data_IF_286844606794
#
_entry.id   IF_286844606794
#
_cell.length_a   1.000
_cell.length_b   1.000
_cell.length_c   1.000
_cell.angle_alpha   90.00
_cell.angle_beta   90.00
_cell.angle_gamma   90.00
#
_symmetry.space_group_name_H-M   'P 1'
#
loop_
_entity.id
_entity.type
_entity.pdbx_description
1 polymer ?
#
# COMPACT_ATOMS: atom_id res chain seq x y z
N UNK A 1 56.33 -0.67 46.97
CA UNK A 1 55.01 -0.73 46.37
C UNK A 1 54.00 -0.04 46.83
N UNK A 2 52.93 0.99 46.39
CA UNK A 2 51.99 2.16 46.81
C UNK A 2 53.01 3.14 47.30
N UNK A 3 52.51 3.91 46.61
CA UNK A 3 52.69 5.77 47.39
C UNK A 3 51.37 6.10 47.62
N UNK A 4 51.23 6.45 48.54
CA UNK A 4 50.24 7.70 49.16
C UNK A 4 50.89 8.51 50.22
N UNK A 5 50.11 9.57 50.39
CA UNK A 5 50.44 10.76 51.60
C UNK A 5 51.25 11.80 51.31
N UNK A 6 50.41 12.70 50.70
CA UNK A 6 50.15 14.14 51.77
C UNK A 6 51.36 14.95 51.88
N UNK A 7 51.67 16.37 51.63
CA UNK A 7 51.09 17.45 52.46
C UNK A 7 51.56 19.10 51.83
N UNK A 8 50.58 19.69 52.70
CA UNK A 8 50.31 21.13 52.31
C UNK A 8 51.07 22.06 52.47
N UNK A 9 50.51 23.18 51.85
CA UNK A 9 50.90 24.97 52.74
C UNK A 9 49.92 25.67 52.75
N UNK A 10 48.48 25.51 53.98
CA UNK A 10 48.91 26.50 55.11
C UNK A 10 48.37 27.51 54.35
N UNK A 11 47.23 28.66 54.20
CA UNK A 11 47.52 29.72 55.34
C UNK A 11 45.90 30.62 55.84
N UNK A 12 46.04 30.48 57.53
CA UNK A 12 44.97 31.18 58.00
C UNK A 12 45.13 32.54 58.00
N UNK A 13 43.88 33.05 57.85
CA UNK A 13 43.15 34.08 58.61
C UNK A 13 41.69 34.43 59.11
N UNK A 14 41.88 34.31 60.59
CA UNK A 14 40.63 34.34 61.37
C UNK A 14 40.77 35.75 61.18
N UNK A 15 39.30 36.37 61.06
CA UNK A 15 38.68 37.64 62.27
C UNK A 15 37.14 37.22 62.12
N UNK A 16 37.22 37.44 63.88
CA UNK A 16 35.33 37.37 64.66
C UNK A 16 35.07 38.45 64.66
N UNK A 17 34.05 39.06 63.98
CA UNK A 17 32.76 40.14 64.15
C UNK A 17 31.90 39.64 64.86
N UNK A 18 31.69 40.19 66.15
CA UNK A 18 30.29 39.54 66.65
C UNK A 18 29.21 41.18 66.74
N UNK A 19 28.15 40.69 66.04
CA UNK A 19 27.22 41.97 66.45
C UNK A 19 26.26 41.10 67.02
N UNK A 20 25.60 41.86 67.88
CA UNK A 20 24.10 41.29 68.53
C UNK A 20 22.80 42.46 67.51
N UNK A 21 22.12 41.63 68.16
CA UNK A 21 20.67 42.38 68.01
C UNK A 21 19.64 42.08 67.12
N UNK A 22 18.44 41.56 67.47
CA UNK A 22 17.70 40.96 66.72
C UNK A 22 16.63 42.01 65.79
N UNK A 23 15.85 42.01 64.89
CA UNK A 23 14.85 42.19 63.99
C UNK A 23 13.89 41.27 63.47
N UNK A 24 12.46 41.20 63.47
CA UNK A 24 11.67 40.42 63.05
C UNK A 24 11.30 40.38 61.60
N UNK A 25 10.91 38.80 61.62
CA UNK A 25 10.37 39.07 60.24
C UNK A 25 10.91 39.56 58.77
N UNK A 26 10.83 38.60 58.06
CA UNK A 26 9.73 37.93 56.87
C UNK A 26 10.60 37.42 55.79
N UNK A 27 10.59 36.07 56.25
CA UNK A 27 10.44 35.08 54.73
C UNK A 27 10.14 36.16 53.37
N UNK A 28 11.15 36.28 52.66
CA UNK A 28 10.72 36.36 51.63
C UNK A 28 11.32 35.33 50.59
N UNK A 29 10.28 34.54 50.35
CA UNK A 29 10.66 33.34 49.42
C UNK A 29 9.92 34.09 48.48
N UNK A 30 10.96 34.70 47.48
CA UNK A 30 10.82 34.92 45.85
C UNK A 30 10.61 33.63 45.12
N UNK A 31 9.22 33.52 45.01
CA UNK A 31 8.95 32.10 44.25
C UNK A 31 9.69 32.90 42.90
N UNK A 32 10.97 32.61 42.27
CA UNK A 32 10.91 32.60 40.96
C UNK A 32 10.03 31.40 40.34
N UNK A 33 8.70 32.10 39.76
CA UNK A 33 7.96 31.05 38.83
C UNK A 33 8.85 31.35 37.81
N UNK A 34 9.79 30.36 37.37
CA UNK A 34 10.24 29.81 36.38
C UNK A 34 9.03 29.32 35.09
N UNK A 35 8.50 30.20 34.67
CA UNK A 35 7.17 29.64 33.43
C UNK A 35 8.56 28.99 32.60
N UNK A 36 8.83 28.09 32.78
CA UNK A 36 9.15 26.95 32.02
C UNK A 36 7.94 26.83 31.16
N UNK A 37 8.20 27.51 30.15
CA UNK A 37 7.34 27.49 28.95
C UNK A 37 7.49 25.97 28.65
N UNK A 38 7.04 24.45 28.79
CA UNK A 38 7.06 23.65 28.21
C UNK A 38 6.40 23.95 26.86
N UNK A 39 6.76 24.22 25.71
CA UNK A 39 6.55 24.32 24.42
C UNK A 39 6.75 22.91 24.09
N UNK A 40 4.93 22.70 24.33
CA UNK A 40 4.79 21.12 23.73
C UNK A 40 4.47 21.40 22.26
N UNK A 41 6.03 21.12 21.75
CA UNK A 41 5.86 20.25 20.55
C UNK A 41 4.88 19.54 20.11
N UNK A 42 3.81 20.29 19.39
CA UNK A 42 2.89 19.10 18.74
C UNK A 42 3.38 18.20 17.86
N UNK A 43 4.00 17.66 18.70
CA UNK A 43 4.62 16.77 17.04
C UNK A 43 4.08 15.64 16.44
N UNK A 44 3.37 15.94 15.08
CA UNK A 44 2.61 15.51 14.48
C UNK A 44 2.64 14.25 14.46
N UNK A 45 2.19 13.37 15.26
CA UNK A 45 2.38 11.77 15.59
C UNK A 45 1.47 11.23 14.27
N UNK A 46 3.13 10.73 13.59
CA UNK A 46 3.25 9.69 12.72
C UNK A 46 1.92 8.49 13.56
N UNK A 47 1.73 7.19 12.29
CA UNK A 47 1.13 6.69 12.79
C UNK A 47 1.00 5.96 13.51
N UNK A 48 -0.07 5.66 14.06
CA UNK A 48 -0.38 4.94 15.54
C UNK A 48 0.07 3.86 15.34
N UNK A 49 0.13 3.20 16.65
CA UNK A 49 0.94 1.56 17.30
C UNK A 49 0.60 0.48 16.78
N UNK A 50 -0.46 1.06 15.96
CA UNK A 50 -1.55 -0.34 15.36
C UNK A 50 -1.19 -0.65 14.15
N UNK A 51 -1.11 -1.80 13.67
CA UNK A 51 -0.46 -2.86 12.56
C UNK A 51 -1.73 -2.72 11.38
N UNK A 52 -1.33 -2.33 10.47
CA UNK A 52 -2.13 -1.75 9.44
C UNK A 52 -1.96 -2.77 8.29
N UNK A 53 -3.40 -2.92 8.03
CA UNK A 53 -3.54 -4.27 7.14
C UNK A 53 -5.19 -4.38 6.37
N UNK A 54 -5.25 -4.97 5.11
CA UNK A 54 -6.09 -4.88 4.57
C UNK A 54 -7.63 -5.02 5.28
N UNK A 55 -8.27 -4.36 4.87
CA UNK A 55 -9.62 -4.28 5.42
C UNK A 55 -9.85 -2.99 6.73
N UNK A 56 -8.78 -2.17 6.95
CA UNK A 56 -8.34 -1.28 7.85
C UNK A 56 -9.00 0.05 7.13
N UNK A 57 -9.44 0.91 7.98
CA UNK A 57 -9.89 2.30 7.52
C UNK A 57 -9.04 3.08 8.36
N UNK A 58 -9.33 4.80 8.03
CA UNK A 58 -9.06 5.77 8.64
C UNK A 58 -7.50 6.36 8.39
N UNK A 59 -7.61 7.36 9.50
CA UNK A 59 -6.08 8.41 9.24
C UNK A 59 -4.75 7.64 9.11
N UNK A 60 -4.53 6.43 9.74
CA UNK A 60 -3.21 5.53 9.52
C UNK A 60 -3.39 5.13 8.24
N UNK A 61 -4.26 4.66 7.39
CA UNK A 61 -4.46 4.27 6.28
C UNK A 61 -4.15 5.39 5.42
N UNK A 62 -5.10 6.68 5.65
CA UNK A 62 -4.75 7.61 4.63
C UNK A 62 -2.82 8.36 4.27
N UNK A 63 -2.28 7.95 5.78
CA UNK A 63 -1.07 8.47 6.10
C UNK A 63 -0.69 7.15 4.97
N UNK A 64 -0.66 6.08 4.80
CA UNK A 64 -0.51 5.24 4.45
C UNK A 64 -0.11 5.37 2.87
N UNK A 65 -1.41 5.42 2.66
CA UNK A 65 -1.57 6.14 0.94
C UNK A 65 -0.91 7.14 0.45
N UNK A 66 -0.64 8.25 1.35
CA UNK A 66 -0.05 9.38 1.13
C UNK A 66 1.16 9.37 0.90
N UNK A 67 2.08 8.71 1.54
CA UNK A 67 3.66 8.07 1.89
C UNK A 67 4.11 7.23 0.17
N UNK A 68 2.81 6.17 1.10
CA UNK A 68 3.06 4.95 -0.31
C UNK A 68 3.45 5.72 -2.21
N UNK A 69 2.47 7.15 -2.15
CA UNK A 69 1.79 7.99 -3.07
C UNK A 69 3.19 8.91 -3.34
N UNK A 70 3.90 9.50 -2.54
CA UNK A 70 4.74 10.71 -2.23
C UNK A 70 6.24 9.83 -3.16
N UNK A 71 6.21 8.51 -2.55
CA UNK A 71 7.42 7.30 -3.12
C UNK A 71 7.20 7.12 -4.25
N UNK A 72 5.98 7.12 -5.16
CA UNK A 72 5.29 6.55 -6.39
C UNK A 72 4.96 5.29 -6.18
N UNK A 73 4.95 4.69 -5.24
CA UNK A 73 4.10 3.22 -4.89
C UNK A 73 2.35 3.21 -5.42
N UNK A 74 2.52 4.42 -4.86
CA UNK A 74 0.79 4.36 -5.25
C UNK A 74 -0.09 5.25 -5.84
N UNK A 75 -0.44 4.50 -7.01
CA UNK A 75 -1.22 5.69 -7.70
C UNK A 75 -3.28 5.66 -7.65
N UNK A 76 -3.78 5.74 -6.62
CA UNK A 76 -4.73 5.02 -6.27
C UNK A 76 -5.12 6.84 -5.41
N UNK A 77 -6.40 6.91 -5.67
CA UNK A 77 -6.78 7.70 -4.65
C UNK A 77 -6.52 7.48 -3.27
N UNK A 78 -6.40 8.94 -2.85
CA UNK A 78 -6.29 8.84 -1.14
C UNK A 78 -7.50 8.98 -0.42
N UNK A 79 -7.97 7.60 0.02
CA UNK A 79 -9.51 7.61 0.71
C UNK A 79 -9.52 6.53 2.19
N UNK A 80 -8.32 6.62 2.25
CA UNK A 80 -8.35 5.84 3.87
C UNK A 80 -8.70 4.87 3.84
N UNK A 81 -9.21 3.89 2.72
CA UNK A 81 -10.00 2.88 2.90
C UNK A 81 -8.29 1.48 2.38
N UNK A 82 -8.10 0.88 3.15
CA UNK A 82 -7.28 -0.03 3.33
C UNK A 82 -7.30 -1.08 1.78
N UNK A 83 -7.55 -1.11 0.76
CA UNK A 83 -7.92 -1.94 -0.33
C UNK A 83 -6.92 -2.61 -0.85
N UNK A 84 -7.07 -3.05 -2.24
CA UNK A 84 -5.93 -4.26 -2.53
C UNK A 84 -4.84 -3.34 -3.54
N UNK A 85 -5.25 -2.02 -3.78
CA UNK A 85 -4.54 -1.00 -4.60
C UNK A 85 -3.05 -0.72 -3.42
N UNK A 86 -3.68 -0.40 -2.15
CA UNK A 86 -2.82 0.24 -0.89
C UNK A 86 -2.09 -0.97 -0.47
N UNK A 87 -2.56 -2.30 -0.32
CA UNK A 87 -2.13 -3.85 -0.34
C UNK A 87 -0.87 -3.90 -1.22
N UNK A 88 -0.91 -3.73 -2.54
CA UNK A 88 0.20 -4.00 -3.60
C UNK A 88 1.37 -2.80 -3.37
N UNK A 89 0.40 -1.60 -3.49
CA UNK A 89 1.63 -0.21 -2.98
C UNK A 89 2.77 -0.93 -2.22
N UNK A 90 2.31 -1.31 -1.07
CA UNK A 90 2.52 -1.25 -0.02
C UNK A 90 3.45 -2.69 -0.17
N UNK A 91 3.19 -3.87 -0.66
CA UNK A 91 3.98 -4.72 -0.99
C UNK A 91 5.53 -4.24 -1.62
N UNK A 92 5.16 -4.26 -3.01
CA UNK A 92 6.13 -3.18 -3.53
C UNK A 92 6.91 -2.32 -3.30
N UNK A 93 6.66 -1.54 -2.17
CA UNK A 93 7.41 -0.71 -1.34
C UNK A 93 8.56 -2.05 0.13
N UNK A 94 7.75 -2.69 0.41
CA UNK A 94 8.39 -3.72 1.14
C UNK A 94 9.35 -4.31 0.36
N UNK A 95 9.27 -4.81 -0.77
CA UNK A 95 10.11 -5.77 -1.74
C UNK A 95 11.26 -4.39 -1.61
N UNK A 96 10.84 -3.06 -2.14
CA UNK A 96 11.91 -2.51 -2.83
C UNK A 96 13.03 -2.16 -1.90
N UNK A 97 12.31 -1.75 -0.67
CA UNK A 97 13.00 -1.58 0.78
C UNK A 97 13.70 -2.96 1.20
N UNK A 98 14.00 -3.88 1.11
CA UNK A 98 13.83 -5.33 1.16
C UNK A 98 13.38 -5.45 2.23
N UNK A 99 12.38 -5.38 2.86
CA UNK A 99 11.63 -5.74 4.15
C UNK A 99 10.77 -7.06 3.82
N UNK A 100 10.25 -7.44 5.12
CA UNK A 100 9.24 -8.74 4.58
C UNK A 100 8.31 -8.43 4.05
N UNK A 101 7.75 -8.98 3.11
CA UNK A 101 7.11 -8.48 1.96
C UNK A 101 5.20 -9.11 2.61
N UNK A 102 5.08 -9.09 3.33
CA UNK A 102 4.20 -9.68 4.21
C UNK A 102 2.48 -8.78 3.76
N UNK A 103 2.89 -7.13 3.93
CA UNK A 103 1.38 -6.64 3.15
C UNK A 103 0.70 -6.20 4.36
N UNK A 104 1.62 -5.91 5.56
CA UNK A 104 1.17 -5.37 7.05
C UNK A 104 2.06 -3.96 6.86
N UNK A 105 1.48 -3.18 7.20
CA UNK A 105 2.64 -1.92 7.62
C UNK A 105 2.18 -1.81 9.57
N UNK A 106 3.77 -3.34 9.47
CA UNK A 106 4.09 -3.14 11.17
C UNK A 106 4.97 -1.79 11.33
N UNK A 107 5.44 -2.05 12.71
CA UNK A 107 6.56 -1.03 12.96
C UNK A 107 7.58 -0.84 12.15
N UNK A 108 8.24 -1.46 11.29
CA UNK A 108 9.37 -1.24 10.88
C UNK A 108 9.52 -0.96 9.32
N UNK A 109 8.28 -1.23 8.94
CA UNK A 109 7.83 -1.08 7.38
C UNK A 109 6.95 0.24 7.67
N UNK A 110 6.66 1.06 8.49
CA UNK A 110 5.71 2.21 9.15
C UNK A 110 7.26 3.43 9.36
N UNK A 111 8.02 2.82 10.34
CA UNK A 111 9.29 3.45 9.99
C UNK A 111 10.03 3.93 8.44
N UNK A 112 10.03 2.65 8.12
CA UNK A 112 10.62 2.53 6.84
C UNK A 112 10.14 3.86 5.60
N UNK A 113 8.83 3.98 5.70
CA UNK A 113 7.96 4.83 5.13
C UNK A 113 7.90 5.75 5.35
N UNK A 114 8.01 6.26 6.76
CA UNK A 114 8.15 7.72 7.58
C UNK A 114 9.63 8.53 7.48
N UNK A 115 10.86 7.41 7.00
CA UNK A 115 11.97 8.19 6.85
C UNK A 115 12.13 8.71 5.32
N UNK A 116 11.67 7.56 4.76
CA UNK A 116 12.10 7.70 2.95
C UNK A 116 10.68 8.70 2.49
N UNK A 117 9.77 9.46 3.47
CA UNK A 117 8.81 9.98 2.56
C UNK A 117 8.05 11.42 3.22
N UNK A 118 7.82 12.35 2.75
CA UNK A 118 6.95 13.66 3.54
C UNK A 118 5.60 13.30 3.55
N UNK A 119 4.68 13.99 4.61
CA UNK A 119 3.68 13.82 4.59
C UNK A 119 3.42 14.64 5.11
N UNK A 120 2.34 15.63 4.16
CA UNK A 120 1.96 16.95 4.59
C UNK A 120 0.44 16.70 4.91
N UNK A 121 0.37 16.01 6.20
CA UNK A 121 -1.45 16.35 6.84
C UNK A 121 -2.56 17.01 6.96
N UNK A 122 -2.20 18.62 7.55
CA UNK A 122 -2.63 19.31 6.64
C UNK A 122 -3.09 19.53 5.30
N UNK A 123 -2.41 19.49 4.45
CA UNK A 123 -2.82 19.53 3.18
C UNK A 123 -3.82 18.37 2.49
N UNK A 124 -3.30 17.20 3.21
CA UNK A 124 -4.48 15.75 2.24
C UNK A 124 -5.78 15.63 3.30
N UNK A 125 -5.73 16.30 4.73
CA UNK A 125 -7.16 16.30 5.23
C UNK A 125 -7.97 17.21 4.85
N UNK A 126 -7.02 18.73 4.57
CA UNK A 126 -7.82 19.87 3.74
C UNK A 126 -8.64 19.42 2.42
N UNK A 127 -7.94 18.59 1.99
CA UNK A 127 -8.65 18.10 0.49
C UNK A 127 -9.55 17.27 0.70
N UNK A 128 -9.29 15.91 1.32
CA UNK A 128 -10.37 15.31 1.81
C UNK A 128 -11.64 15.93 2.27
N UNK A 129 -11.67 16.92 3.39
CA UNK A 129 -13.42 17.17 3.51
C UNK A 129 -13.64 18.27 2.77
N UNK A 130 -12.62 19.03 1.83
CA UNK A 130 -13.30 19.34 0.27
C UNK A 130 -13.86 18.69 -0.22
N UNK A 131 -13.39 17.38 -0.20
CA UNK A 131 -14.04 16.52 -1.57
C UNK A 131 -12.85 16.90 -3.39
N UNK A 132 -11.93 17.22 -2.39
CA UNK A 132 -11.61 17.41 -3.68
C UNK A 132 -10.72 16.43 -4.52
N UNK A 133 -10.12 16.11 -5.52
CA UNK A 133 -9.70 15.55 -6.50
C UNK A 133 -8.12 15.84 -6.17
N UNK A 134 -7.20 15.00 -5.55
CA UNK A 134 -5.90 15.45 -5.51
C UNK A 134 -4.44 14.56 -5.62
N UNK A 135 -3.37 14.50 -5.45
CA UNK A 135 -2.32 13.99 -5.17
C UNK A 135 -1.34 14.38 -4.27
N UNK A 136 0.00 13.67 -3.74
CA UNK A 136 0.82 13.58 -2.48
C UNK A 136 2.12 12.86 -3.15
N UNK A 137 2.77 13.49 -4.79
CA UNK A 137 3.70 12.87 -4.79
C UNK A 137 4.92 13.83 -4.76
N UNK A 138 6.04 12.83 -4.63
CA UNK A 138 7.38 13.62 -4.15
C UNK A 138 8.16 14.68 -5.33
N UNK A 139 8.75 15.89 -5.13
CA UNK A 139 9.04 16.59 -5.81
C UNK A 139 8.05 17.31 -6.79
N UNK A 140 6.71 17.36 -6.51
CA UNK A 140 5.51 18.51 -7.15
C UNK A 140 5.47 19.28 -5.97
N UNK A 141 5.10 20.32 -6.85
CA UNK A 141 4.62 21.56 -5.81
C UNK A 141 3.02 21.18 -5.23
N UNK A 142 2.88 21.28 -4.07
CA UNK A 142 1.20 20.70 -3.33
C UNK A 142 0.40 21.75 -4.03
N UNK A 143 0.57 22.66 -4.80
CA UNK A 143 -0.06 23.95 -5.27
C UNK A 143 -0.38 23.08 -7.06
N UNK A 144 0.07 22.64 -7.36
CA UNK A 144 -0.31 21.93 -8.65
C UNK A 144 -0.77 20.49 -8.41
N UNK A 145 -1.03 19.81 -7.62
CA UNK A 145 -1.78 18.69 -7.17
C UNK A 145 -3.05 18.64 -6.63
N UNK A 146 -3.62 19.31 -6.90
CA UNK A 146 -5.17 19.79 -6.47
C UNK A 146 -6.02 20.14 -7.55
N UNK A 147 -6.96 19.14 -7.76
CA UNK A 147 -8.13 19.77 -9.06
C UNK A 147 -9.37 19.94 -7.89
N UNK A 148 -10.11 21.02 -8.03
CA UNK A 148 -10.85 21.62 -7.49
C UNK A 148 -11.66 20.74 -7.93
N UNK A 149 -12.66 20.48 -6.96
CA UNK A 149 -14.20 19.70 -7.40
C UNK A 149 -15.24 20.77 -7.54
N UNK A 150 -15.40 20.87 -9.10
CA UNK A 150 -16.42 21.91 -10.06
C UNK A 150 -17.71 21.70 -8.69
N UNK A 151 -18.29 22.06 -7.76
CA UNK A 151 -19.50 22.59 -6.95
C UNK A 151 -20.50 22.85 -8.12
N UNK A 152 -21.58 22.80 -8.65
CA UNK A 152 -22.20 23.59 -8.96
C UNK A 152 -23.04 24.27 -7.70
N UNK A 153 -22.12 25.51 -7.50
CA UNK A 153 -23.10 25.75 -5.81
C UNK A 153 -24.25 26.16 -6.86
N UNK A 154 -25.34 25.52 -5.85
CA UNK A 154 -26.47 25.96 -5.70
C UNK A 154 -26.67 26.71 -4.69
N UNK A 155 -26.51 28.28 -4.94
CA UNK A 155 -27.00 29.53 -3.69
C UNK A 155 -27.93 28.81 -3.35
N UNK A 156 -27.80 29.30 -1.50
CA UNK A 156 -28.87 29.17 -0.56
C UNK A 156 -28.64 30.07 0.38
N UNK A 157 -28.69 31.16 0.71
CA UNK A 157 -29.20 32.33 1.54
C UNK A 157 -30.18 32.93 0.63
N UNK A 158 -31.14 33.46 1.19
CA UNK A 158 -31.99 32.92 2.75
C UNK A 158 -33.74 33.63 2.30
N UNK A 159 -34.25 33.49 3.16
CA UNK A 159 -35.56 33.88 3.85
C UNK A 159 -37.25 33.10 3.88
N UNK A 160 -37.05 32.61 4.74
CA UNK A 160 -38.71 31.99 5.40
C UNK A 160 -40.07 32.14 5.00
N UNK A 161 -40.71 31.59 5.52
CA UNK A 161 -42.01 31.35 5.99
C UNK A 161 -42.97 30.45 5.51
N UNK A 162 -43.59 29.52 6.05
CA UNK A 162 -44.52 28.82 6.57
C UNK A 162 -45.63 28.11 6.03
N UNK A 163 -45.97 26.84 5.86
CA UNK A 163 -47.81 26.11 5.80
C UNK A 163 -47.65 25.62 4.97
N UNK A 164 -47.73 24.22 5.34
CA UNK A 164 -48.54 23.53 5.42
C UNK A 164 -49.23 22.24 3.37
N UNK A 165 -49.10 21.01 3.58
CA UNK A 165 -50.09 20.00 3.54
C UNK A 165 -50.26 19.27 1.76
N UNK A 166 -49.98 18.38 2.08
CA UNK A 166 -50.24 17.17 1.54
C UNK A 166 -50.67 16.84 -0.07
N UNK A 167 -50.82 15.08 -0.51
CA UNK A 167 -51.43 14.54 -1.18
C UNK A 167 -49.91 14.40 -2.26
N UNK A 168 -49.17 13.13 -2.60
CA UNK A 168 -49.38 12.14 -3.48
C UNK A 168 -50.14 12.21 -4.88
N UNK A 169 -49.33 12.38 -6.13
CA UNK A 169 -49.33 10.99 -7.20
C UNK A 169 -48.41 10.79 -7.96
N UNK A 170 -47.64 10.45 -8.61
CA UNK A 170 -47.16 9.83 -9.94
C UNK A 170 -47.89 10.30 -11.26
N UNK A 171 -47.09 10.84 -12.33
CA UNK A 171 -46.63 9.98 -13.42
C UNK A 171 -45.56 10.49 -14.21
N UNK A 172 -44.47 9.29 -15.04
CA UNK A 172 -43.53 9.95 -15.64
C UNK A 172 -44.16 10.20 -17.36
N UNK A 173 -43.48 10.27 -18.33
CA UNK A 173 -42.79 9.37 -19.20
C UNK A 173 -41.58 9.24 -19.23
N UNK A 174 -40.98 8.48 -18.63
CA UNK A 174 -40.23 7.48 -19.82
C UNK A 174 -38.80 7.49 -20.67
N UNK A 175 -37.33 7.64 -19.94
CA UNK A 175 -36.42 6.99 -20.94
C UNK A 175 -35.72 5.95 -20.49
N UNK A 176 -35.57 5.00 -21.34
CA UNK A 176 -34.83 3.74 -21.59
C UNK A 176 -33.81 3.43 -20.71
N UNK A 177 -33.83 2.12 -19.70
CA UNK A 177 -32.41 2.18 -19.38
C UNK A 177 -32.20 0.65 -19.75
N UNK A 178 -30.42 1.57 -20.22
CA UNK A 178 -29.43 0.18 -20.41
C UNK A 178 -29.11 -0.41 -19.33
N UNK A 179 -29.23 -1.40 -18.96
CA UNK A 179 -28.81 -2.10 -17.71
C UNK A 179 -27.50 -2.53 -17.67
N UNK A 180 -26.82 -1.75 -16.82
CA UNK A 180 -25.77 -1.51 -16.51
C UNK A 180 -25.77 -3.30 -15.70
N UNK A 181 -24.53 -4.08 -16.26
CA UNK A 181 -24.65 -5.44 -15.42
C UNK A 181 -23.55 -5.70 -14.71
N UNK A 182 -24.05 -5.98 -13.49
CA UNK A 182 -23.33 -6.07 -12.15
C UNK A 182 -22.30 -6.81 -12.29
N UNK A 183 -21.23 -7.06 -12.60
CA UNK A 183 -20.27 -7.80 -12.04
C UNK A 183 -20.67 -8.92 -11.21
N UNK A 184 -20.98 -10.31 -11.58
CA UNK A 184 -21.24 -11.42 -10.60
C UNK A 184 -20.11 -11.48 -9.96
N UNK A 185 -20.00 -11.52 -8.44
CA UNK A 185 -18.89 -11.59 -7.81
C UNK A 185 -18.77 -13.54 -7.99
N UNK A 186 -17.78 -13.67 -8.64
CA UNK A 186 -17.48 -15.09 -9.26
C UNK A 186 -16.92 -15.85 -8.01
N UNK A 187 -17.50 -17.06 -7.78
CA UNK A 187 -16.96 -17.98 -6.48
C UNK A 187 -15.73 -17.99 -6.44
N UNK A 188 -14.35 -17.28 -6.10
CA UNK A 188 -13.49 -17.88 -6.22
C UNK A 188 -12.59 -19.07 -5.57
N UNK A 189 -12.09 -20.01 -6.34
CA UNK A 189 -11.61 -21.08 -5.10
C UNK A 189 -10.81 -20.48 -4.30
N UNK A 190 -10.82 -21.44 -3.03
CA UNK A 190 -10.73 -21.05 -1.40
C UNK A 190 -9.04 -20.63 -1.53
N UNK A 191 -8.74 -19.46 -1.14
CA UNK A 191 -7.58 -19.67 -1.33
C UNK A 191 -6.40 -18.79 -2.35
N UNK A 192 -7.77 -17.95 -3.30
CA UNK A 192 -6.82 -16.94 -4.53
C UNK A 192 -8.05 -15.73 -4.49
N UNK A 193 -7.39 -14.41 -4.08
CA UNK A 193 -8.45 -13.46 -4.32
C UNK A 193 -8.97 -13.17 -5.93
N UNK A 194 -10.02 -12.24 -5.96
CA UNK A 194 -10.32 -11.95 -7.34
C UNK A 194 -9.17 -11.10 -8.40
N UNK A 195 -8.25 -10.46 -7.32
CA UNK A 195 -7.22 -9.91 -7.81
C UNK A 195 -5.88 -11.06 -8.67
N UNK A 196 -5.62 -11.80 -7.56
CA UNK A 196 -4.47 -12.84 -8.22
C UNK A 196 -5.48 -14.21 -9.25
N UNK A 197 -6.72 -14.12 -9.68
CA UNK A 197 -7.53 -14.10 -10.73
C UNK A 197 -6.98 -13.74 -11.99
N UNK A 198 -6.96 -11.85 -11.58
CA UNK A 198 -6.84 -10.89 -12.32
C UNK A 198 -5.22 -10.97 -13.22
N UNK A 199 -4.50 -11.19 -11.66
CA UNK A 199 -3.10 -11.16 -12.64
C UNK A 199 -2.91 -12.49 -13.31
N UNK A 200 -3.08 -13.40 -12.42
CA UNK A 200 -2.91 -14.76 -13.26
C UNK A 200 -3.47 -14.59 -14.98
N UNK A 201 -5.25 -14.17 -15.14
CA UNK A 201 -5.82 -14.28 -16.29
C UNK A 201 -4.65 -13.28 -17.19
N UNK A 202 -4.05 -11.77 -16.69
CA UNK A 202 -3.21 -11.41 -17.51
C UNK A 202 -2.05 -11.57 -18.15
N UNK A 203 -1.26 -12.48 -17.04
CA UNK A 203 -0.29 -13.25 -17.33
C UNK A 203 -0.18 -14.15 -18.24
N UNK A 204 -1.09 -15.04 -18.21
CA UNK A 204 -1.65 -16.39 -18.92
C UNK A 204 -1.90 -15.23 -20.12
N UNK A 205 -2.59 -14.71 -19.95
CA UNK A 205 -3.10 -13.67 -21.46
C UNK A 205 -1.50 -13.15 -22.48
N UNK A 206 -0.80 -12.77 -21.53
CA UNK A 206 0.79 -12.63 -22.28
C UNK A 206 1.07 -13.54 -22.98
N UNK A 207 1.30 -14.73 -21.90
CA UNK A 207 2.30 -15.51 -22.39
C UNK A 207 1.75 -16.50 -23.71
N UNK A 208 0.03 -16.56 -23.39
CA UNK A 208 -0.82 -17.63 -24.66
C UNK A 208 -1.93 -17.08 -25.12
N UNK A 209 -2.02 -15.72 -25.70
CA UNK A 209 -2.59 -15.12 -26.65
C UNK A 209 -2.36 -16.07 -28.02
N UNK A 210 -3.60 -16.37 -28.74
CA UNK A 210 -3.56 -17.29 -30.23
C UNK A 210 -3.44 -18.35 -29.95
N UNK A 211 -2.93 -18.92 -28.28
CA UNK A 211 -2.72 -20.59 -28.15
C UNK A 211 -3.90 -21.16 -28.11
N UNK A 212 -4.67 -22.43 -28.55
CA UNK A 212 -5.54 -23.18 -28.34
C UNK A 212 -5.56 -23.08 -26.58
N UNK A 213 -6.99 -23.24 -26.35
CA UNK A 213 -7.28 -22.87 -25.09
C UNK A 213 -6.97 -23.72 -23.73
N UNK A 214 -6.29 -25.38 -24.48
CA UNK A 214 -5.56 -26.05 -23.30
C UNK A 214 -4.14 -25.64 -22.93
N UNK A 215 -2.99 -25.04 -24.16
CA UNK A 215 -2.38 -24.18 -23.70
C UNK A 215 -2.13 -23.06 -22.80
N UNK A 216 -3.23 -22.38 -23.41
CA UNK A 216 -3.59 -21.27 -21.84
C UNK A 216 -3.90 -21.68 -20.25
N UNK A 217 -4.87 -23.16 -20.19
CA UNK A 217 -4.82 -23.75 -19.26
C UNK A 217 -3.61 -24.05 -18.67
N UNK A 218 -2.41 -24.60 -19.72
CA UNK A 218 -1.06 -25.17 -19.33
C UNK A 218 -0.48 -24.24 -18.79
N UNK A 219 -0.27 -23.08 -19.38
CA UNK A 219 0.35 -21.95 -18.29
C UNK A 219 0.02 -21.43 -17.28
N UNK A 220 -1.37 -21.19 -16.93
CA UNK A 220 -2.09 -20.96 -15.66
C UNK A 220 -1.82 -22.49 -14.86
N UNK A 221 -1.61 -23.71 -15.17
CA UNK A 221 -1.43 -25.01 -14.35
C UNK A 221 0.17 -24.56 -13.84
N UNK A 222 1.33 -23.99 -14.61
CA UNK A 222 2.59 -23.68 -14.70
C UNK A 222 2.68 -22.47 -13.66
N UNK A 223 1.94 -21.71 -13.51
CA UNK A 223 1.76 -20.98 -11.86
C UNK A 223 1.61 -21.14 -11.12
N UNK A 224 0.70 -22.45 -10.70
CA UNK A 224 -0.02 -22.99 -9.91
C UNK A 224 1.70 -24.17 -8.99
N UNK A 225 1.46 -24.54 -10.22
CA UNK A 225 2.56 -25.46 -10.00
C UNK A 225 4.12 -25.05 -9.20
N UNK A 226 4.34 -23.28 -9.68
CA UNK A 226 5.58 -22.66 -9.41
C UNK A 226 5.08 -22.35 -7.89
N UNK A 227 4.07 -21.72 -7.56
CA UNK A 227 3.47 -21.78 -5.94
C UNK A 227 3.55 -22.83 -5.20
N UNK A 228 2.95 -23.90 -5.85
CA UNK A 228 3.55 -24.93 -4.78
C UNK A 228 4.75 -25.83 -4.79
N UNK A 229 5.91 -24.87 -5.45
CA UNK A 229 6.86 -25.68 -5.43
C UNK A 229 8.01 -24.81 -4.54
N UNK A 230 8.91 -25.31 -3.87
CA UNK A 230 9.64 -24.78 -3.29
C UNK A 230 10.96 -23.88 -3.66
N UNK A 231 10.90 -24.15 -5.05
CA UNK A 231 11.89 -23.28 -5.49
C UNK A 231 11.32 -22.08 -6.37
N UNK A 232 10.24 -21.54 -5.88
CA UNK A 232 9.68 -20.42 -6.10
C UNK A 232 9.12 -19.70 -4.98
N UNK A 233 8.48 -18.86 -5.18
CA UNK A 233 7.53 -17.86 -4.42
C UNK A 233 6.56 -18.68 -4.27
N UNK A 234 5.96 -18.27 -3.10
CA UNK A 234 4.38 -19.35 -2.51
C UNK A 234 3.61 -18.71 -2.60
N UNK A 235 3.40 -17.21 -3.62
CA UNK A 235 1.89 -16.61 -3.74
C UNK A 235 2.08 -16.31 -5.32
N UNK A 236 1.25 -16.19 -5.65
CA UNK A 236 0.59 -15.65 -7.27
C UNK A 236 1.38 -14.21 -7.59
N UNK A 237 1.29 -13.38 -6.35
CA UNK A 237 2.19 -12.23 -7.11
C UNK A 237 3.46 -12.46 -7.18
N UNK A 238 4.38 -13.54 -6.06
CA UNK A 238 5.86 -13.75 -5.97
C UNK A 238 5.83 -14.24 -7.57
N UNK A 239 5.53 -15.59 -7.53
CA UNK A 239 5.76 -16.04 -9.20
C UNK A 239 5.45 -15.17 -10.16
N UNK A 240 4.48 -14.13 -10.52
CA UNK A 240 4.34 -13.66 -11.46
C UNK A 240 5.28 -12.07 -11.81
N UNK A 241 5.36 -12.27 -10.86
CA UNK A 241 6.59 -10.83 -10.57
C UNK A 241 8.02 -10.56 -11.04
N UNK A 242 8.30 -12.45 -10.48
CA UNK A 242 9.78 -12.59 -10.44
C UNK A 242 10.37 -11.70 -11.98
N UNK A 243 11.74 -11.56 -12.11
CA UNK A 243 12.33 -10.51 -13.09
C UNK A 243 12.30 -12.24 -14.47
N UNK A 244 11.89 -11.07 -15.53
CA UNK A 244 11.71 -11.76 -16.62
C UNK A 244 10.82 -13.29 -16.49
N UNK A 245 10.36 -13.39 -15.74
CA UNK A 245 9.16 -14.88 -15.66
C UNK A 245 7.83 -14.51 -16.32
N UNK A 246 7.40 -13.45 -16.67
CA UNK A 246 6.42 -13.24 -17.70
C UNK A 246 6.01 -11.37 -18.05
N UNK A 247 6.15 -11.98 -19.91
CA UNK A 247 5.87 -10.56 -20.58
C UNK A 247 5.14 -9.80 -20.25
N UNK A 248 3.89 -10.22 -20.00
CA UNK A 248 3.00 -9.53 -18.97
C UNK A 248 3.27 -8.04 -18.10
N UNK A 249 4.13 -8.46 -17.33
CA UNK A 249 5.06 -7.35 -16.66
C UNK A 249 5.58 -6.94 -17.18
N UNK A 250 6.38 -6.92 -17.73
CA UNK A 250 7.53 -5.78 -18.47
C UNK A 250 6.83 -4.71 -19.54
N UNK A 251 5.49 -5.97 -20.24
CA UNK A 251 4.70 -4.39 -20.89
C UNK A 251 3.77 -3.87 -20.54
N UNK A 252 3.79 -3.90 -19.14
CA UNK A 252 2.63 -3.22 -18.51
C UNK A 252 1.20 -3.90 -18.34
N UNK A 253 0.91 -4.82 -19.44
CA UNK A 253 -0.23 -5.38 -19.62
C UNK A 253 -0.96 -5.65 -18.26
N UNK A 254 -0.27 -6.20 -17.60
CA UNK A 254 -0.81 -6.63 -15.63
C UNK A 254 -1.92 -6.42 -15.19
N UNK A 255 -2.09 -4.88 -15.57
CA UNK A 255 -3.30 -4.19 -14.93
C UNK A 255 -4.14 -3.79 -15.47
N UNK A 256 -4.41 -4.51 -17.11
CA UNK A 256 -5.89 -4.46 -17.83
C UNK A 256 -6.59 -5.22 -17.18
N UNK A 257 -8.02 -5.08 -17.67
CA UNK A 257 -9.02 -6.00 -17.78
C UNK A 257 -9.05 -7.35 -18.31
N UNK A 258 -8.59 -8.45 -17.55
CA UNK A 258 -8.48 -9.84 -18.62
C UNK A 258 -9.46 -10.14 -19.49
N UNK A 259 -8.55 -10.74 -20.67
CA UNK A 259 -9.65 -11.06 -21.39
C UNK A 259 -10.21 -12.27 -20.88
N UNK A 260 -10.95 -12.83 -21.48
CA UNK A 260 -12.47 -13.84 -20.76
C UNK A 260 -11.85 -15.33 -20.48
N UNK A 261 -11.24 -15.55 -22.06
CA UNK A 261 -10.93 -16.79 -21.87
C UNK A 261 -9.84 -17.03 -21.19
N UNK A 262 -8.80 -16.09 -20.82
CA UNK A 262 -8.10 -16.42 -20.38
C UNK A 262 -7.79 -16.49 -18.61
N UNK A 263 -9.06 -15.94 -18.18
CA UNK A 263 -9.74 -15.87 -16.76
C UNK A 263 -10.75 -17.04 -16.79
N UNK A 264 -11.16 -17.70 -17.52
CA UNK A 264 -11.74 -18.93 -17.86
C UNK A 264 -10.37 -20.15 -17.53
N UNK A 265 -9.17 -19.74 -18.32
CA UNK A 265 -8.58 -20.79 -18.22
C UNK A 265 -7.81 -21.20 -17.07
N UNK A 266 -7.44 -19.81 -16.35
CA UNK A 266 -7.16 -19.73 -14.74
C UNK A 266 -7.66 -20.80 -13.96
N UNK A 267 -9.37 -20.32 -14.25
CA UNK A 267 -10.36 -21.15 -13.13
C UNK A 267 -10.54 -22.75 -13.57
N UNK A 268 -10.10 -23.15 -14.53
CA UNK A 268 -10.15 -24.55 -14.72
C UNK A 268 -8.57 -25.02 -14.17
N UNK A 269 -7.74 -24.19 -14.25
CA UNK A 269 -6.37 -24.25 -13.61
C UNK A 269 -6.72 -24.54 -11.96
N UNK A 270 -7.06 -23.73 -11.69
CA UNK A 270 -7.16 -23.71 -9.98
C UNK A 270 -8.66 -24.60 -9.35
N UNK A 271 -9.44 -25.36 -10.75
CA UNK A 271 -10.33 -26.40 -10.42
C UNK A 271 -9.59 -27.85 -10.44
N UNK A 272 -8.34 -27.85 -10.54
CA UNK A 272 -7.60 -28.55 -10.79
C UNK A 272 -7.28 -29.55 -12.34
N UNK A 273 -7.42 -28.85 -13.26
CA UNK A 273 -7.10 -29.39 -14.44
C UNK A 273 -5.68 -28.65 -14.43
N UNK A 274 -4.60 -29.55 -14.70
CA UNK A 274 -3.04 -29.63 -15.45
C UNK A 274 -2.45 -30.32 -16.86
N UNK A 275 -3.18 -29.63 -17.96
CA UNK A 275 -2.48 -30.35 -19.16
C UNK A 275 -1.10 -30.14 -19.10
N UNK A 276 -0.41 -29.00 -18.44
CA UNK A 276 1.03 -29.48 -19.03
C UNK A 276 2.03 -30.64 -17.81
N UNK A 277 1.11 -31.35 -16.81
CA UNK A 277 1.56 -32.47 -16.33
C UNK A 277 3.20 -32.19 -15.35
N UNK A 278 2.61 -31.23 -14.30
CA UNK A 278 3.51 -31.08 -13.58
C UNK A 278 4.45 -30.01 -14.05
N UNK A 279 4.52 -29.34 -14.95
CA UNK A 279 5.52 -28.71 -15.50
C UNK A 279 5.58 -27.40 -14.32
N UNK A 280 7.08 -26.49 -14.50
CA UNK A 280 7.35 -25.64 -13.65
C UNK A 280 8.13 -24.97 -14.72
N UNK A 281 8.21 -25.16 -15.80
CA UNK A 281 8.55 -24.21 -17.12
C UNK A 281 7.57 -24.21 -18.56
N UNK A 282 8.38 -23.64 -19.26
CA UNK A 282 7.85 -23.74 -21.15
C UNK A 282 8.70 -22.92 -21.81
N UNK A 283 9.06 -23.19 -22.64
CA UNK A 283 9.56 -22.39 -23.92
C UNK A 283 8.91 -22.81 -25.58
N UNK A 284 8.87 -21.27 -25.96
CA UNK A 284 8.98 -21.90 -27.85
C UNK A 284 10.36 -22.42 -28.03
N UNK A 285 10.41 -23.03 -28.96
CA UNK A 285 11.14 -23.81 -29.54
C UNK A 285 11.80 -22.89 -31.04
N UNK A 286 11.35 -22.49 -31.76
CA UNK A 286 11.18 -21.17 -32.42
C UNK A 286 12.04 -20.34 -32.21
N UNK A 287 11.57 -19.61 -30.73
CA UNK A 287 12.15 -18.11 -30.99
C UNK A 287 13.28 -18.32 -28.99
N UNK A 288 13.53 -19.89 -28.61
CA UNK A 288 14.19 -19.65 -27.46
C UNK A 288 16.06 -19.93 -28.12
N UNK A 289 16.77 -18.99 -27.26
CA UNK A 289 18.29 -19.05 -27.75
C UNK A 289 18.80 -19.53 -26.46
N UNK A 290 18.14 -19.35 -25.08
CA UNK A 290 18.77 -19.88 -23.92
C UNK A 290 19.00 -21.09 -23.62
N UNK A 291 20.39 -21.72 -23.74
CA UNK A 291 20.75 -23.31 -23.56
C UNK A 291 20.06 -24.08 -22.16
N UNK A 292 19.87 -23.39 -21.02
CA UNK A 292 19.60 -23.95 -20.15
C UNK A 292 18.47 -24.05 -20.17
N UNK A 293 17.30 -23.70 -21.21
CA UNK A 293 15.97 -24.38 -21.33
C UNK A 293 16.07 -25.45 -21.83
N UNK A 294 16.22 -25.61 -22.69
CA UNK A 294 16.96 -26.78 -23.86
C UNK A 294 17.41 -28.06 -22.98
N UNK A 295 18.08 -27.93 -21.78
CA UNK A 295 18.62 -28.98 -20.45
C UNK A 295 17.49 -29.22 -19.95
N UNK A 296 16.46 -28.92 -20.00
CA UNK A 296 15.23 -29.19 -18.89
C UNK A 296 14.71 -30.28 -19.53
N UNK A 297 14.24 -31.22 -18.46
CA UNK A 297 13.31 -32.77 -19.14
C UNK A 297 12.22 -32.12 -19.84
N UNK A 298 11.63 -32.60 -20.66
CA UNK A 298 10.89 -31.94 -21.83
C UNK A 298 10.03 -32.84 -21.28
N UNK A 299 8.51 -32.49 -21.51
CA UNK A 299 7.45 -33.34 -20.77
C UNK A 299 6.93 -33.39 -22.09
N UNK A 300 5.97 -32.02 -22.54
CA UNK A 300 4.92 -32.38 -23.75
C UNK A 300 5.27 -31.17 -25.17
N UNK A 301 4.54 -30.37 -25.94
CA UNK A 301 4.31 -29.78 -26.60
C UNK A 301 2.82 -29.63 -26.77
N UNK A 302 2.33 -28.28 -26.23
CA UNK A 302 1.21 -27.94 -26.51
C UNK A 302 1.19 -26.51 -27.32
N UNK A 303 0.45 -26.67 -28.70
CA UNK A 303 0.56 -25.40 -29.52
C UNK A 303 2.04 -24.98 -29.68
N UNK A 304 2.28 -24.09 -29.32
CA UNK A 304 3.92 -23.43 -29.62
C UNK A 304 4.95 -23.68 -28.32
N UNK A 305 4.39 -23.97 -27.19
CA UNK A 305 4.99 -23.86 -26.24
C UNK A 305 5.39 -25.35 -25.74
N UNK A 306 7.22 -26.02 -25.15
CA UNK A 306 7.09 -26.94 -25.01
C UNK A 306 7.21 -27.22 -23.28
N UNK A 307 6.59 -27.85 -22.62
CA UNK A 307 6.43 -27.71 -21.35
C UNK A 307 7.59 -28.86 -20.46
N UNK A 308 7.99 -27.96 -19.53
CA UNK A 308 9.18 -28.68 -18.81
C UNK A 308 9.51 -29.08 -17.26
N UNK A 309 9.92 -29.69 -16.69
CA UNK A 309 10.50 -30.26 -15.13
C UNK A 309 11.66 -29.04 -15.04
#
# INVERSE_FOLDING_TARGET
MYKNVIVTKNNVKRYCLHIKGGVTMRKWFICLFLIFSFSYTSQAHAFSKQVIQRGAVGDDVIELQARLQYLGFYRGKIDGVFGWRTYWALRNFQYKFKLPVDGLAGETTKQKLVRASKYYKSFVHNNLRKGNTFTHYGGIPLSKQVKARQTKAKNQATATRTTNKQANKNTSPQQTAVKRVKAAAVNVPNGFSQNDLQLMANAVHGEARGEPYIGQVAVAAVILNRINSPSFPNTVAGVIFEPGAFTAVADGQIWLTPNETSRKAVLDALNGWDPSSGALYYFNPHTATNGWIWSRPQIKRIGKHIFCK
#
